data_IF_874584291639
#
_entry.id   IF_874584291639
#
_cell.length_a   1.000
_cell.length_b   1.000
_cell.length_c   1.000
_cell.angle_alpha   90.00
_cell.angle_beta   90.00
_cell.angle_gamma   90.00
#
_symmetry.space_group_name_H-M   'P 1'
#
loop_
_entity.id
_entity.type
_entity.pdbx_description
1 polymer ?
#
# COMPACT_ATOMS: atom_id res chain seq x y z
N UNK A 1 20.78 -11.06 53.08
CA UNK A 1 20.64 -11.54 51.39
C UNK A 1 20.03 -9.99 50.69
N UNK A 2 20.58 -9.81 49.68
CA UNK A 2 20.59 -8.57 48.83
C UNK A 2 19.46 -9.15 47.82
N UNK A 3 18.61 -8.54 47.91
CA UNK A 3 17.24 -9.30 46.93
C UNK A 3 17.37 -7.76 45.66
N UNK A 4 17.80 -8.18 44.82
CA UNK A 4 17.74 -7.41 43.39
C UNK A 4 16.47 -7.53 42.88
N UNK A 5 15.89 -5.96 42.62
CA UNK A 5 14.72 -6.44 41.82
C UNK A 5 15.04 -5.64 40.58
N UNK A 6 15.02 -6.72 39.25
CA UNK A 6 15.00 -6.30 37.95
C UNK A 6 13.81 -5.95 37.66
N UNK A 7 13.76 -4.13 37.55
CA UNK A 7 12.99 -3.53 36.66
C UNK A 7 12.95 -3.81 35.38
N UNK A 8 12.50 -4.62 34.62
CA UNK A 8 11.91 -4.70 33.02
C UNK A 8 11.34 -3.72 32.99
N UNK A 9 12.48 -2.11 32.53
CA UNK A 9 12.08 -1.31 31.83
C UNK A 9 11.23 -2.06 29.83
N UNK A 10 10.09 -1.92 30.05
CA UNK A 10 9.58 -2.40 28.79
C UNK A 10 9.94 -0.87 27.83
N UNK A 11 10.76 -0.91 27.49
CA UNK A 11 10.59 0.27 25.90
C UNK A 11 9.32 -0.54 25.09
N UNK A 12 8.44 0.78 25.32
CA UNK A 12 7.02 0.78 24.31
C UNK A 12 7.57 1.78 23.75
N UNK A 13 8.32 0.76 22.26
CA UNK A 13 8.22 1.32 21.08
C UNK A 13 6.71 2.46 20.47
N UNK A 14 6.52 2.93 20.63
CA UNK A 14 5.80 3.92 20.27
C UNK A 14 5.74 3.74 18.72
N UNK A 15 5.38 2.48 17.65
CA UNK A 15 5.48 2.54 16.26
C UNK A 15 4.28 3.91 16.42
N UNK A 16 4.57 4.74 15.41
CA UNK A 16 3.69 6.02 15.19
C UNK A 16 2.81 5.03 14.40
N UNK A 17 1.40 5.34 13.76
CA UNK A 17 0.80 4.87 13.12
C UNK A 17 0.97 5.60 11.34
N UNK A 18 2.28 5.40 10.63
CA UNK A 18 2.37 6.06 9.50
C UNK A 18 0.94 6.68 8.43
N UNK A 19 0.61 7.18 8.46
CA UNK A 19 -0.18 7.49 7.05
C UNK A 19 -0.01 6.62 5.77
N UNK A 20 -0.57 6.06 5.30
CA UNK A 20 -0.19 5.17 4.20
C UNK A 20 0.53 6.36 3.05
N UNK A 21 2.04 5.88 2.64
CA UNK A 21 2.83 6.98 2.13
C UNK A 21 2.23 6.07 0.62
N UNK A 22 1.49 7.17 -0.19
CA UNK A 22 0.87 6.61 -1.28
C UNK A 22 2.11 7.45 -2.56
N UNK A 23 3.04 7.28 -1.98
CA UNK A 23 4.59 7.40 -2.68
C UNK A 23 4.54 6.78 -3.83
N UNK A 24 5.71 6.51 -4.98
CA UNK A 24 6.34 5.61 -5.87
C UNK A 24 7.57 6.20 -6.56
N UNK A 25 8.04 5.04 -7.05
CA UNK A 25 9.28 5.77 -8.37
C UNK A 25 9.22 4.45 -9.05
N UNK A 26 9.56 5.38 -10.35
CA UNK A 26 9.65 4.98 -11.67
C UNK A 26 11.04 4.85 -12.12
N UNK A 27 11.69 3.92 -12.83
CA UNK A 27 12.65 4.78 -13.35
C UNK A 27 12.64 4.15 -15.01
N UNK A 28 12.27 5.17 -15.76
CA UNK A 28 12.03 5.38 -17.23
C UNK A 28 13.33 5.72 -18.54
N UNK A 29 13.67 5.08 -19.46
CA UNK A 29 14.17 5.34 -20.22
C UNK A 29 13.25 5.14 -21.69
N UNK A 30 13.18 6.42 -22.40
CA UNK A 30 12.27 6.14 -23.27
C UNK A 30 12.93 7.16 -24.80
N UNK A 31 12.56 6.37 -25.84
CA UNK A 31 12.96 7.02 -27.22
C UNK A 31 11.60 7.58 -27.45
N UNK A 32 11.87 8.44 -28.96
CA UNK A 32 10.86 8.61 -29.70
C UNK A 32 11.52 9.50 -30.61
N UNK A 33 10.48 10.76 -31.77
CA UNK A 33 10.71 11.41 -32.84
C UNK A 33 11.93 12.83 -31.98
N UNK A 34 11.18 13.16 -31.28
CA UNK A 34 11.46 14.59 -30.24
C UNK A 34 12.10 14.10 -28.85
N UNK A 35 12.64 14.48 -28.59
CA UNK A 35 13.27 14.66 -26.89
C UNK A 35 12.15 15.32 -25.74
N UNK A 36 11.56 16.69 -26.25
CA UNK A 36 10.04 16.57 -25.89
C UNK A 36 9.02 15.66 -25.72
N UNK A 37 8.83 14.69 -26.58
CA UNK A 37 7.72 13.43 -26.80
C UNK A 37 8.09 12.01 -26.40
N UNK A 38 9.74 11.95 -26.59
CA UNK A 38 10.16 11.09 -25.18
C UNK A 38 9.84 11.18 -23.70
N UNK A 39 9.89 12.76 -23.47
CA UNK A 39 9.55 12.80 -22.07
C UNK A 39 8.62 12.80 -21.95
N UNK A 40 7.38 13.33 -22.46
CA UNK A 40 6.06 13.29 -22.46
C UNK A 40 5.10 11.49 -22.21
N UNK A 41 6.20 11.15 -23.09
CA UNK A 41 5.66 9.40 -23.14
C UNK A 41 6.42 8.67 -21.62
N UNK A 42 7.45 9.38 -20.80
CA UNK A 42 8.04 8.73 -20.29
C UNK A 42 7.60 9.28 -19.14
N UNK A 43 6.87 10.57 -18.62
CA UNK A 43 6.12 10.73 -17.55
C UNK A 43 4.79 10.50 -17.64
N UNK A 44 4.19 9.89 -18.99
CA UNK A 44 2.93 8.66 -18.95
C UNK A 44 3.40 7.89 -18.29
N UNK A 45 3.88 6.94 -18.80
CA UNK A 45 4.58 5.91 -18.19
C UNK A 45 4.53 5.25 -17.18
N UNK A 46 6.00 6.37 -16.19
CA UNK A 46 6.13 6.56 -14.84
C UNK A 46 5.04 6.48 -14.25
N UNK A 47 3.64 7.52 -14.78
CA UNK A 47 2.21 7.47 -13.73
C UNK A 47 1.88 6.49 -13.45
N UNK A 48 2.00 5.58 -14.83
CA UNK A 48 0.95 4.40 -14.60
C UNK A 48 1.72 3.55 -14.15
N UNK A 49 2.48 2.98 -14.09
CA UNK A 49 3.52 2.05 -13.52
C UNK A 49 2.87 2.29 -12.22
N UNK A 50 3.28 3.43 -11.39
CA UNK A 50 3.38 4.10 -9.82
C UNK A 50 1.86 4.15 -9.59
N UNK A 51 0.76 4.67 -10.15
CA UNK A 51 -0.74 4.39 -9.97
C UNK A 51 -0.86 2.70 -9.51
N UNK A 52 -0.62 2.15 -10.54
CA UNK A 52 -0.92 0.53 -10.41
C UNK A 52 0.00 -0.03 -9.37
N UNK A 53 1.64 0.33 -8.81
CA UNK A 53 2.17 -0.07 -8.21
C UNK A 53 1.44 0.08 -6.72
N UNK A 54 1.43 1.50 -6.39
CA UNK A 54 0.78 1.64 -4.89
C UNK A 54 -0.72 1.55 -4.88
N UNK A 55 -1.09 1.88 -6.10
CA UNK A 55 -3.02 1.40 -5.77
C UNK A 55 -3.35 0.18 -5.82
N UNK A 56 -2.45 -0.76 -6.32
CA UNK A 56 -2.79 -2.04 -6.48
C UNK A 56 -2.81 -3.15 -4.72
N UNK A 57 -2.21 -1.96 -4.16
CA UNK A 57 -2.62 -2.48 -3.04
C UNK A 57 -3.39 -2.39 -1.89
N UNK A 58 -4.06 -1.32 -2.22
CA UNK A 58 -5.24 -0.82 -2.22
C UNK A 58 -6.83 -0.96 -2.85
N UNK A 59 -6.31 -1.98 -4.51
CA UNK A 59 -7.33 -2.45 -5.18
C UNK A 59 -7.27 -3.63 -5.47
N UNK A 60 -8.34 -3.72 -6.37
CA UNK A 60 -8.66 -5.31 -7.01
C UNK A 60 -7.05 -4.90 -8.03
N UNK A 61 -6.19 -5.89 -8.28
CA UNK A 61 -5.34 -5.75 -9.20
C UNK A 61 -5.41 -5.70 -11.12
N UNK A 62 -6.32 -6.57 -11.24
CA UNK A 62 -6.61 -6.52 -12.17
C UNK A 62 -7.95 -6.01 -12.79
N UNK A 63 -8.22 -5.37 -12.27
CA UNK A 63 -9.54 -4.13 -12.39
C UNK A 63 -8.62 -2.55 -12.09
N UNK A 64 -7.63 -2.80 -11.42
CA UNK A 64 -6.70 -1.36 -11.65
C UNK A 64 -6.25 -0.80 -12.92
N UNK A 65 -5.33 -2.52 -13.17
CA UNK A 65 -4.49 -2.52 -14.48
C UNK A 65 -5.34 -2.23 -15.73
N UNK A 66 -6.58 -3.32 -15.86
CA UNK A 66 -7.66 -2.67 -17.07
C UNK A 66 -7.95 -1.42 -16.82
N UNK A 67 -8.21 -0.61 -16.18
CA UNK A 67 -9.01 0.25 -16.07
C UNK A 67 -8.10 1.43 -16.45
N UNK A 68 -6.40 1.29 -15.65
CA UNK A 68 -5.56 2.62 -16.04
C UNK A 68 -5.18 2.15 -17.14
N UNK A 69 -4.68 1.04 -17.72
CA UNK A 69 -4.24 0.93 -19.59
C UNK A 69 -4.80 1.93 -20.33
N UNK A 70 -6.49 1.88 -20.02
CA UNK A 70 -7.84 2.74 -20.76
C UNK A 70 -7.49 4.20 -20.54
N UNK A 71 -7.08 4.47 -19.50
CA UNK A 71 -7.56 5.74 -19.03
C UNK A 71 -6.69 6.66 -19.67
N UNK A 72 -7.34 8.14 -19.56
CA UNK A 72 -6.89 9.38 -20.29
C UNK A 72 -5.33 9.70 -19.07
N UNK A 73 -4.00 10.38 -19.70
CA UNK A 73 -3.23 10.98 -19.49
C UNK A 73 -3.75 12.01 -18.53
N UNK A 74 -4.78 13.01 -18.96
CA UNK A 74 -5.07 14.16 -17.78
C UNK A 74 -5.94 13.22 -16.93
N UNK A 75 -6.50 12.36 -16.63
CA UNK A 75 -7.28 11.73 -15.32
C UNK A 75 -6.43 11.35 -14.38
N UNK A 76 -5.22 10.42 -15.29
CA UNK A 76 -4.25 9.90 -14.19
C UNK A 76 -3.27 11.26 -13.72
N UNK A 77 -3.22 12.62 -14.38
CA UNK A 77 -2.40 12.98 -13.97
C UNK A 77 -3.34 14.18 -12.91
N UNK A 78 -4.54 13.54 -12.81
CA UNK A 78 -5.13 14.89 -11.36
C UNK A 78 -4.78 13.92 -10.33
N UNK A 79 -4.53 12.96 -10.80
CA UNK A 79 -4.44 11.47 -9.32
C UNK A 79 -3.37 11.90 -8.75
N UNK A 80 -2.39 12.84 -9.00
CA UNK A 80 -0.91 13.24 -8.90
C UNK A 80 -0.92 14.35 -7.67
N UNK A 81 -0.32 14.87 -6.60
CA UNK A 81 -0.50 15.64 -5.80
C UNK A 81 0.81 16.10 -5.68
N UNK A 82 2.15 15.37 -6.25
CA UNK A 82 3.31 16.40 -6.06
C UNK A 82 4.18 15.12 -7.07
N UNK A 83 5.27 15.76 -7.68
CA UNK A 83 6.28 14.78 -8.67
C UNK A 83 7.62 15.25 -7.91
N UNK A 84 8.57 14.68 -8.50
CA UNK A 84 10.02 14.76 -8.39
C UNK A 84 11.02 14.37 -9.28
N UNK A 85 12.20 14.56 -10.14
CA UNK A 85 12.89 13.95 -10.74
C UNK A 85 14.79 14.00 -10.47
N UNK A 86 14.77 12.83 -10.43
CA UNK A 86 16.27 12.39 -10.15
C UNK A 86 16.72 11.50 -11.42
N UNK A 87 17.97 12.00 -11.46
CA UNK A 87 19.10 11.73 -12.72
C UNK A 87 18.90 11.86 -13.81
N UNK A 88 18.10 13.16 -14.74
CA UNK A 88 17.28 13.40 -16.06
C UNK A 88 18.73 13.56 -16.48
N UNK A 89 18.33 12.98 -17.42
CA UNK A 89 19.09 12.81 -18.90
C UNK A 89 18.33 13.10 -20.06
N UNK A 90 19.02 13.52 -21.11
CA UNK A 90 18.21 13.84 -22.28
C UNK A 90 19.09 13.70 -23.23
N UNK A 91 18.80 13.68 -24.52
CA UNK A 91 19.60 13.52 -26.10
C UNK A 91 18.31 14.02 -27.03
N UNK A 92 18.47 14.27 -27.94
CA UNK A 92 17.75 14.44 -29.29
C UNK A 92 16.41 13.81 -29.20
N UNK A 93 16.60 12.56 -29.11
CA UNK A 93 15.43 11.59 -29.26
C UNK A 93 15.21 11.11 -27.91
N UNK A 94 16.01 10.90 -26.37
CA UNK A 94 15.76 10.00 -25.72
C UNK A 94 15.86 11.08 -24.33
N UNK A 95 14.90 10.05 -23.60
CA UNK A 95 14.47 10.57 -21.59
C UNK A 95 14.96 9.41 -21.19
N UNK A 96 15.66 9.60 -19.68
CA UNK A 96 16.02 8.46 -19.14
C UNK A 96 16.03 9.91 -17.54
N UNK A 97 15.10 9.21 -16.85
CA UNK A 97 15.06 9.74 -15.43
C UNK A 97 14.12 8.69 -14.29
N UNK A 98 14.77 8.71 -12.99
CA UNK A 98 14.25 8.62 -11.80
C UNK A 98 12.67 9.51 -11.95
N UNK A 99 11.75 9.11 -11.59
CA UNK A 99 10.57 10.09 -11.44
C UNK A 99 9.53 9.76 -10.35
N UNK A 100 9.41 10.42 -8.92
CA UNK A 100 8.64 10.02 -8.27
C UNK A 100 7.50 10.64 -8.33
N UNK A 101 6.42 10.36 -7.84
CA UNK A 101 5.22 10.66 -7.51
C UNK A 101 4.66 10.28 -6.58
N UNK A 102 3.53 11.15 -5.73
CA UNK A 102 2.85 11.17 -4.51
C UNK A 102 1.67 11.23 -5.64
N UNK A 103 0.47 10.16 -4.73
CA UNK A 103 -0.38 9.90 -5.31
C UNK A 103 -1.67 10.96 -3.94
N UNK A 104 -2.39 11.63 -4.72
CA UNK A 104 -3.73 12.07 -3.85
C UNK A 104 -4.47 11.11 -3.65
N UNK A 105 -4.74 10.69 -2.13
CA UNK A 105 -5.74 9.67 -1.58
C UNK A 105 -6.96 9.92 -1.90
N UNK A 106 -7.60 11.47 -1.63
CA UNK A 106 -8.81 11.83 -1.82
C UNK A 106 -9.62 11.21 -3.53
N UNK A 107 -8.62 11.55 -4.66
CA UNK A 107 -8.36 12.09 -5.76
C UNK A 107 -8.39 10.20 -6.36
N UNK A 108 -7.51 9.61 -5.87
CA UNK A 108 -7.40 7.82 -6.58
C UNK A 108 -8.67 7.41 -5.78
N UNK A 109 -8.89 7.66 -4.18
CA UNK A 109 -10.09 6.69 -3.69
C UNK A 109 -11.25 6.98 -4.77
N UNK A 110 -11.85 8.55 -5.01
CA UNK A 110 -12.76 8.79 -5.89
C UNK A 110 -12.74 8.75 -7.50
N UNK A 111 -11.47 8.54 -8.15
CA UNK A 111 -11.41 7.56 -8.89
C UNK A 111 -11.80 6.44 -9.52
N UNK A 112 -11.18 5.98 -8.50
CA UNK A 112 -11.23 4.29 -8.21
C UNK A 112 -13.08 3.69 -8.45
N UNK A 113 -13.61 4.38 -7.11
CA UNK A 113 -14.67 4.35 -7.12
C UNK A 113 -16.17 4.63 -8.33
N UNK A 114 -15.66 5.92 -8.59
CA UNK A 114 -16.02 6.48 -10.11
C UNK A 114 -15.94 4.92 -11.31
N UNK A 115 -14.55 4.66 -11.58
CA UNK A 115 -14.26 3.80 -12.11
C UNK A 115 -14.63 2.59 -11.94
N UNK A 116 -15.75 2.19 -10.99
CA UNK A 116 -15.85 0.82 -10.38
C UNK A 116 -14.95 0.11 -9.84
N UNK A 117 -13.66 0.21 -9.51
CA UNK A 117 -12.26 -0.46 -8.99
C UNK A 117 -13.33 -0.68 -7.67
N UNK A 118 -13.12 -1.68 -6.80
CA UNK A 118 -13.24 -2.24 -5.19
C UNK A 118 -11.39 -1.79 -4.63
N UNK A 119 -11.80 -0.88 -4.25
CA UNK A 119 -10.79 -0.27 -3.72
C UNK A 119 -11.06 -0.44 -1.84
N UNK A 120 -10.19 -0.47 -1.22
CA UNK A 120 -10.13 -0.17 0.44
C UNK A 120 -8.90 0.44 1.18
N UNK A 121 -8.84 1.75 -0.06
CA UNK A 121 -7.83 2.97 0.77
C UNK A 121 -8.84 3.63 1.72
N UNK A 122 -8.27 3.73 2.89
CA UNK A 122 -8.80 4.46 3.95
C UNK A 122 -9.18 6.14 3.42
N UNK A 123 -10.41 6.83 4.06
CA UNK A 123 -10.71 7.95 3.81
C UNK A 123 -9.73 8.68 4.90
N UNK A 124 -8.95 9.99 4.57
CA UNK A 124 -8.36 11.12 5.07
C UNK A 124 -8.31 11.09 6.33
N UNK A 125 -9.63 10.69 7.00
CA UNK A 125 -10.86 11.16 8.58
C UNK A 125 -10.78 9.56 8.64
N UNK A 126 -10.46 8.84 8.26
CA UNK A 126 -10.58 7.20 8.82
C UNK A 126 -9.12 6.56 9.60
N UNK A 127 -8.36 7.69 10.10
CA UNK A 127 -7.38 7.35 10.65
C UNK A 127 -7.36 6.64 11.80
N UNK A 128 -8.29 5.75 12.03
CA UNK A 128 -8.92 4.55 13.07
C UNK A 128 -8.28 2.96 12.71
N UNK A 129 -8.12 3.03 11.27
CA UNK A 129 -8.19 1.87 10.84
C UNK A 129 -6.96 1.68 9.67
N UNK A 130 -5.87 0.31 9.38
CA UNK A 130 -5.20 0.28 8.14
C UNK A 130 -5.04 -1.43 7.79
N UNK A 131 -4.94 -1.10 6.70
CA UNK A 131 -5.29 -2.39 5.39
C UNK A 131 -3.71 -3.55 6.08
N UNK A 132 -4.93 -5.09 6.33
CA UNK A 132 -4.20 -5.80 6.33
C UNK A 132 -4.12 -6.54 5.14
N UNK A 133 -3.40 -7.47 4.48
CA UNK A 133 -2.99 -8.17 3.29
C UNK A 133 -2.73 -9.69 4.13
N UNK A 134 -3.57 -10.65 3.58
CA UNK A 134 -3.71 -11.98 4.40
C UNK A 134 -3.08 -12.98 3.60
N UNK A 135 -2.17 -13.59 3.12
CA UNK A 135 -1.73 -14.86 2.43
C UNK A 135 -1.83 -16.08 3.01
N UNK A 136 -2.62 -17.30 3.22
CA UNK A 136 -2.61 -18.26 3.76
C UNK A 136 -2.42 -19.71 2.67
N UNK A 137 -1.74 -20.84 3.16
CA UNK A 137 -1.64 -21.88 2.39
C UNK A 137 -2.88 -22.66 2.96
N UNK A 138 -3.38 -22.46 3.97
CA UNK A 138 -4.76 -23.22 4.13
C UNK A 138 -5.58 -21.94 4.50
N UNK A 139 -6.77 -21.79 3.85
CA UNK A 139 -7.47 -20.62 3.65
C UNK A 139 -8.31 -20.60 5.22
N UNK A 140 -9.02 -21.85 5.64
CA UNK A 140 -9.96 -21.49 6.44
C UNK A 140 -9.43 -21.93 7.87
N UNK A 141 -8.50 -23.16 8.01
CA UNK A 141 -7.75 -23.17 8.95
C UNK A 141 -6.98 -21.75 9.15
N UNK A 142 -5.90 -20.92 9.00
CA UNK A 142 -5.88 -19.93 8.53
C UNK A 142 -6.60 -18.85 9.09
N UNK A 143 -7.13 -18.71 8.03
CA UNK A 143 -8.43 -17.42 8.67
C UNK A 143 -8.98 -17.82 10.10
N UNK A 144 -9.37 -18.68 10.44
CA UNK A 144 -10.10 -19.26 12.01
C UNK A 144 -8.75 -18.90 13.11
N UNK A 145 -7.86 -19.39 12.72
CA UNK A 145 -6.91 -18.96 13.84
C UNK A 145 -6.65 -17.59 13.83
N UNK A 146 -6.84 -16.87 12.90
CA UNK A 146 -6.35 -14.92 12.71
C UNK A 146 -7.74 -14.65 13.63
N UNK A 147 -8.74 -14.81 13.25
CA UNK A 147 -9.98 -14.13 14.35
C UNK A 147 -10.09 -14.68 15.45
N UNK A 148 -9.68 -16.14 16.09
CA UNK A 148 -9.03 -16.24 17.09
C UNK A 148 -8.09 -15.55 17.84
N UNK A 149 -7.10 -15.37 17.53
CA UNK A 149 -6.15 -14.37 17.63
C UNK A 149 -6.78 -12.68 17.57
N UNK A 150 -7.33 -12.51 17.01
CA UNK A 150 -7.98 -11.11 16.84
C UNK A 150 -9.03 -10.91 18.10
N UNK A 151 -9.61 -12.17 18.37
CA UNK A 151 -10.79 -12.15 19.27
C UNK A 151 -10.17 -12.45 20.93
N UNK A 152 -9.27 -13.24 20.98
CA UNK A 152 -8.29 -12.94 22.16
C UNK A 152 -7.45 -11.97 22.66
N UNK A 153 -7.37 -10.97 21.71
CA UNK A 153 -6.90 -9.62 21.99
C UNK A 153 -7.61 -8.71 22.16
N UNK A 154 -9.02 -8.87 21.90
CA UNK A 154 -10.07 -7.72 21.83
C UNK A 154 -10.03 -6.82 20.88
N UNK A 155 -9.20 -7.08 19.63
CA UNK A 155 -8.77 -6.28 18.08
C UNK A 155 -10.22 -6.59 17.01
N UNK A 156 -11.09 -5.58 16.45
CA UNK A 156 -11.67 -6.07 15.50
C UNK A 156 -10.51 -5.90 14.41
N UNK A 157 -11.23 -6.97 13.82
CA UNK A 157 -10.72 -8.01 12.35
C UNK A 157 -11.36 -7.30 11.50
N UNK A 158 -12.02 -6.77 11.26
CA UNK A 158 -12.86 -6.50 9.74
C UNK A 158 -12.53 -7.35 8.10
N UNK A 159 -13.23 -7.94 7.79
CA UNK A 159 -13.16 -8.44 6.55
C UNK A 159 -13.53 -7.78 5.18
N UNK A 160 -12.84 -7.06 4.55
CA UNK A 160 -13.20 -6.02 3.30
C UNK A 160 -13.02 -7.25 2.06
N UNK A 161 -12.21 -8.35 1.53
CA UNK A 161 -12.46 -8.64 0.01
C UNK A 161 -11.60 -9.83 0.36
N UNK A 162 -12.21 -11.28 -0.46
CA UNK A 162 -11.59 -12.67 -0.01
C UNK A 162 -11.34 -12.82 -1.54
N UNK A 163 -10.05 -13.41 -2.06
CA UNK A 163 -10.03 -13.75 -3.05
C UNK A 163 -8.96 -14.91 -3.45
N UNK A 164 -9.43 -16.00 -3.28
CA UNK A 164 -8.82 -17.33 -3.55
C UNK A 164 -7.95 -17.56 -1.93
N UNK A 165 -6.77 -17.41 -2.25
CA UNK A 165 -6.02 -17.78 -0.85
C UNK A 165 -5.29 -16.50 0.23
N UNK A 166 -5.78 -14.96 -0.72
CA UNK A 166 -5.77 -13.93 0.10
C UNK A 166 -6.71 -13.34 0.61
N UNK A 167 -7.25 -12.36 2.08
CA UNK A 167 -7.83 -11.79 2.57
C UNK A 167 -7.09 -10.09 2.85
N UNK A 168 -8.50 -9.27 2.38
CA UNK A 168 -8.32 -7.94 2.90
C UNK A 168 -9.22 -7.90 3.71
N UNK A 169 -8.38 -7.43 4.56
CA UNK A 169 -8.93 -6.65 6.05
C UNK A 169 -8.63 -5.24 6.77
N UNK A 170 -9.04 -5.04 7.57
CA UNK A 170 -8.93 -3.69 8.35
C UNK A 170 -9.12 -4.51 9.98
N UNK A 171 -7.91 -3.63 10.35
CA UNK A 171 -7.52 -3.49 12.05
C UNK A 171 -7.70 -2.09 12.37
N UNK A 172 -8.29 -1.99 13.85
CA UNK A 172 -7.80 -0.68 14.28
C UNK A 172 -6.04 -0.51 13.99
N UNK A 173 -5.74 0.76 14.01
CA UNK A 173 -4.42 1.74 13.91
C UNK A 173 -4.22 1.46 15.58
N UNK A 174 -5.05 1.77 16.73
CA UNK A 174 -4.51 1.79 17.98
C UNK A 174 -3.96 0.07 18.52
N UNK A 175 -4.72 -1.03 17.86
CA UNK A 175 -4.75 -2.16 17.71
C UNK A 175 -3.38 -3.01 17.05
N UNK A 176 -2.47 -2.08 16.57
CA UNK A 176 -1.33 -2.29 15.44
C UNK A 176 -0.38 -2.78 16.26
N UNK A 177 -0.02 -2.72 17.04
CA UNK A 177 1.10 -3.47 18.25
C UNK A 177 0.90 -4.69 18.60
N UNK A 178 -0.79 -4.40 19.09
CA UNK A 178 -0.38 -5.56 19.69
C UNK A 178 -1.17 -7.04 18.88
N UNK A 179 -1.47 -6.69 17.81
CA UNK A 179 -2.24 -7.11 16.53
C UNK A 179 -0.66 -8.08 15.91
N UNK A 180 0.15 -7.37 15.71
CA UNK A 180 1.38 -8.01 14.81
C UNK A 180 2.30 -8.56 16.21
N UNK A 181 2.37 -7.92 17.24
CA UNK A 181 3.08 -9.32 18.35
C UNK A 181 2.15 -10.68 18.23
N UNK A 182 0.75 -10.33 18.69
CA UNK A 182 0.32 -11.80 18.99
C UNK A 182 -0.09 -12.85 17.44
N UNK A 183 0.18 -12.20 16.59
CA UNK A 183 0.25 -12.84 14.82
C UNK A 183 1.79 -13.32 14.74
N UNK A 184 2.61 -13.05 15.68
CA UNK A 184 3.85 -13.24 15.35
C UNK A 184 4.33 -14.33 16.67
N UNK A 185 3.72 -14.64 17.47
CA UNK A 185 3.88 -15.30 19.07
C UNK A 185 2.67 -16.80 18.53
N UNK A 186 2.29 -16.66 17.69
CA UNK A 186 1.72 -17.26 16.82
C UNK A 186 2.07 -18.26 15.82
N UNK A 187 3.28 -17.75 15.31
CA UNK A 187 3.90 -18.10 14.34
C UNK A 187 4.28 -17.35 13.05
N UNK A 188 3.10 -16.68 12.72
CA UNK A 188 2.67 -15.81 11.38
C UNK A 188 4.15 -14.40 11.49
N UNK A 189 4.64 -14.81 9.79
CA UNK A 189 5.12 -13.64 9.27
C UNK A 189 4.45 -12.31 8.92
N UNK A 190 5.16 -11.09 8.95
CA UNK A 190 4.66 -9.92 8.16
C UNK A 190 5.13 -9.34 8.14
N UNK A 191 5.29 -8.11 7.51
CA UNK A 191 5.79 -7.19 6.49
C UNK A 191 5.07 -5.79 6.62
N UNK A 192 5.49 -4.77 6.89
CA UNK A 192 5.04 -3.56 6.22
C UNK A 192 5.44 -2.99 5.23
N UNK A 193 4.52 -2.84 4.41
CA UNK A 193 5.04 -1.90 2.93
C UNK A 193 4.03 -0.87 2.67
N UNK A 194 4.46 -0.03 2.63
CA UNK A 194 3.67 1.19 2.38
C UNK A 194 2.59 1.90 3.29
N UNK A 195 2.27 1.25 4.58
CA UNK A 195 0.86 1.18 5.30
C UNK A 195 0.11 -0.19 5.58
N UNK A 196 0.70 -0.72 4.55
CA UNK A 196 -0.17 -2.01 4.53
C UNK A 196 0.60 -3.10 5.23
N UNK A 197 -0.32 -4.05 6.01
CA UNK A 197 0.25 -4.66 6.81
C UNK A 197 0.23 -6.26 5.95
N UNK A 198 1.30 -6.89 5.58
CA UNK A 198 1.37 -8.30 4.40
C UNK A 198 2.03 -9.39 5.37
N UNK A 199 0.82 -9.90 5.68
CA UNK A 199 1.00 -11.07 6.86
C UNK A 199 1.09 -12.62 5.90
N UNK A 200 1.23 -13.59 6.35
CA UNK A 200 1.62 -14.66 5.89
C UNK A 200 1.82 -16.08 6.72
N UNK A 201 1.29 -16.93 6.43
CA UNK A 201 1.26 -18.51 7.30
C UNK A 201 1.83 -19.80 6.22
#
# INVERSE_FOLDING_TARGET
MKKFLFACCAVVFCVAAHASDLSGVASVNVTSDTAAAAKDMAFDEARRQIITDVLGQYSIPDQLNDVVKNAKSADLMNLIAASSIDGEQQSDTTYSANISMTIDRDAARAWMTENNIQNWLTDGNAGDRFVVQIVMTDKLAGWMELRRIARDEGIDLSTKYINGNQITAEVPVASRSAFTIAIREAGWRYADQNGVLHIIK
#
